data_IF_654011455017
#
_entry.id   IF_654011455017
#
_cell.length_a   1.000
_cell.length_b   1.000
_cell.length_c   1.000
_cell.angle_alpha   90.00
_cell.angle_beta   90.00
_cell.angle_gamma   90.00
#
_symmetry.space_group_name_H-M   'P 1'
#
loop_
_entity.id
_entity.type
_entity.pdbx_description
1 polymer ?
#
# COMPACT_ATOMS: atom_id res chain seq x y z
N UNK A 1 -26.15 4.08 -30.71
CA UNK A 1 -24.95 3.69 -31.25
C UNK A 1 -24.35 3.42 -29.92
N UNK A 2 -24.24 1.70 -29.68
CA UNK A 2 -23.84 1.47 -28.38
C UNK A 2 -22.19 1.04 -28.58
N UNK A 3 -21.81 1.69 -28.15
CA UNK A 3 -20.13 0.96 -28.19
C UNK A 3 -20.04 -0.33 -27.33
N UNK A 4 -19.97 -1.31 -28.06
CA UNK A 4 -19.67 -2.68 -27.85
C UNK A 4 -18.30 -2.53 -26.83
N UNK A 5 -18.51 -2.80 -25.72
CA UNK A 5 -17.67 -2.53 -24.73
C UNK A 5 -16.69 -3.69 -24.94
N UNK A 6 -15.35 -3.42 -25.66
CA UNK A 6 -14.48 -3.76 -26.49
C UNK A 6 -14.10 -5.48 -25.48
N UNK A 7 -14.52 -6.40 -26.29
CA UNK A 7 -14.03 -8.06 -26.06
C UNK A 7 -12.98 -8.11 -24.93
N UNK A 8 -14.08 -8.45 -23.92
CA UNK A 8 -13.52 -8.81 -22.77
C UNK A 8 -12.07 -10.04 -23.06
N UNK A 9 -10.81 -8.89 -22.60
CA UNK A 9 -9.96 -10.06 -23.07
C UNK A 9 -10.22 -10.57 -22.03
N UNK A 10 -9.94 -12.22 -22.32
CA UNK A 10 -9.78 -13.33 -21.29
C UNK A 10 -8.76 -13.58 -20.44
N UNK A 11 -8.71 -12.21 -19.58
CA UNK A 11 -7.75 -12.34 -18.34
C UNK A 11 -7.35 -13.64 -17.60
N UNK A 12 -6.39 -14.00 -17.66
CA UNK A 12 -6.01 -15.66 -16.94
C UNK A 12 -6.26 -15.49 -15.66
N UNK A 13 -6.11 -16.10 -14.67
CA UNK A 13 -5.88 -16.01 -13.14
C UNK A 13 -4.77 -15.18 -13.04
N UNK A 14 -4.86 -14.46 -11.83
CA UNK A 14 -4.04 -13.37 -11.21
C UNK A 14 -2.75 -13.68 -10.94
N UNK A 15 -2.82 -15.06 -10.29
CA UNK A 15 -1.94 -15.90 -9.98
C UNK A 15 -0.69 -16.09 -10.99
N UNK A 16 -0.82 -16.38 -12.09
CA UNK A 16 -0.01 -16.67 -13.15
C UNK A 16 0.56 -15.13 -13.53
N UNK A 17 -0.21 -14.14 -13.61
CA UNK A 17 0.41 -12.61 -13.55
C UNK A 17 1.20 -12.16 -12.63
N UNK A 18 1.46 -12.69 -10.86
CA UNK A 18 1.69 -12.89 -10.10
C UNK A 18 3.19 -13.15 -10.05
N UNK A 19 3.22 -14.43 -10.69
CA UNK A 19 4.06 -15.65 -10.60
C UNK A 19 5.14 -14.91 -11.96
N UNK A 20 4.49 -14.26 -12.68
CA UNK A 20 5.53 -14.09 -14.47
C UNK A 20 5.88 -12.45 -13.20
N UNK A 21 5.39 -11.77 -12.71
CA UNK A 21 6.29 -10.58 -12.48
C UNK A 21 7.03 -10.59 -10.98
N UNK A 22 7.08 -12.00 -10.31
CA UNK A 22 8.27 -12.25 -9.65
C UNK A 22 9.67 -12.64 -9.97
N UNK A 23 9.28 -13.85 -11.17
CA UNK A 23 10.67 -13.54 -11.58
C UNK A 23 11.09 -12.39 -12.13
N UNK A 24 10.60 -11.29 -12.85
CA UNK A 24 11.04 -10.24 -12.84
C UNK A 24 12.13 -9.90 -11.87
N UNK A 25 11.76 -9.67 -10.47
CA UNK A 25 11.78 -9.03 -9.12
C UNK A 25 13.09 -9.94 -8.90
N UNK A 26 12.71 -11.44 -8.89
CA UNK A 26 14.52 -12.03 -8.58
C UNK A 26 15.48 -12.01 -9.81
N UNK A 27 14.90 -11.08 -10.91
CA UNK A 27 15.80 -10.67 -11.85
C UNK A 27 16.82 -9.21 -11.26
N UNK A 28 16.28 -8.74 -10.37
CA UNK A 28 16.60 -6.93 -10.02
C UNK A 28 16.12 -6.12 -10.60
N UNK A 29 15.05 -6.31 -11.41
CA UNK A 29 14.33 -5.50 -12.35
C UNK A 29 13.28 -5.29 -11.29
N UNK A 30 13.36 -3.98 -10.35
CA UNK A 30 12.13 -3.71 -9.41
C UNK A 30 11.14 -2.96 -9.74
N UNK A 31 11.69 -1.60 -10.84
CA UNK A 31 11.27 -1.08 -11.38
C UNK A 31 10.63 -1.43 -12.74
N UNK A 32 10.65 -2.46 -13.61
CA UNK A 32 10.11 -3.09 -14.16
C UNK A 32 9.08 -4.11 -13.81
N UNK A 33 9.36 -4.32 -12.68
CA UNK A 33 8.41 -5.39 -11.90
C UNK A 33 7.46 -4.54 -11.62
N UNK A 34 7.58 -2.99 -10.93
CA UNK A 34 6.52 -2.55 -10.31
C UNK A 34 5.56 -1.75 -11.90
N UNK A 35 6.05 -1.32 -12.86
CA UNK A 35 5.29 -1.21 -13.77
C UNK A 35 4.31 -2.20 -14.37
N UNK A 36 4.79 -3.87 -14.30
CA UNK A 36 4.05 -4.40 -14.57
C UNK A 36 2.90 -5.37 -13.55
N UNK A 37 3.52 -4.59 -12.45
CA UNK A 37 2.23 -4.99 -10.72
C UNK A 37 1.56 -3.64 -11.45
N UNK A 38 1.44 -2.52 -11.96
CA UNK A 38 0.68 -1.30 -12.12
C UNK A 38 -0.21 -1.56 -13.54
N UNK A 39 0.22 -1.90 -14.63
CA UNK A 39 0.13 -2.35 -15.98
C UNK A 39 -1.25 -3.88 -15.43
N UNK A 40 -0.64 -4.85 -15.05
CA UNK A 40 -1.68 -5.37 -14.80
C UNK A 40 -3.25 -5.43 -14.00
N UNK A 41 -2.91 -4.57 -12.68
CA UNK A 41 -3.61 -4.12 -11.86
C UNK A 41 -5.04 -3.31 -12.52
N UNK A 42 -4.29 -2.46 -13.47
CA UNK A 42 -5.12 -1.60 -14.52
C UNK A 42 -6.03 -2.51 -15.19
N UNK A 43 -5.33 -3.90 -15.57
CA UNK A 43 -6.27 -4.27 -16.88
C UNK A 43 -7.78 -5.08 -15.93
N UNK A 44 -7.04 -5.75 -14.84
CA UNK A 44 -8.01 -6.15 -13.88
C UNK A 44 -9.18 -4.82 -13.44
N UNK A 45 -9.10 -4.34 -12.77
CA UNK A 45 -9.63 -3.12 -12.41
C UNK A 45 -10.83 -2.63 -13.65
N UNK A 46 -10.11 -2.56 -14.93
CA UNK A 46 -10.99 -2.27 -16.50
C UNK A 46 -12.34 -3.01 -16.78
N UNK A 47 -11.68 -4.63 -16.25
CA UNK A 47 -12.77 -5.80 -16.41
C UNK A 47 -13.50 -5.74 -15.01
N UNK A 48 -13.80 -4.81 -13.92
CA UNK A 48 -14.49 -5.01 -12.65
C UNK A 48 -13.91 -6.09 -11.97
N UNK A 49 -12.57 -6.61 -12.11
CA UNK A 49 -12.15 -8.13 -11.80
C UNK A 49 -11.34 -7.14 -10.29
N UNK A 50 -12.11 -6.53 -9.45
CA UNK A 50 -11.39 -5.87 -8.40
C UNK A 50 -10.85 -6.69 -7.22
N UNK A 51 -11.51 -7.73 -7.02
CA UNK A 51 -10.13 -9.01 -5.99
C UNK A 51 -8.99 -9.42 -6.38
N UNK A 52 -9.28 -9.28 -7.70
CA UNK A 52 -7.59 -10.35 -8.21
C UNK A 52 -7.14 -8.78 -8.46
N UNK A 53 -7.23 -8.07 -8.71
CA UNK A 53 -5.84 -6.54 -8.24
C UNK A 53 -5.44 -6.11 -7.54
N UNK A 54 -6.32 -6.08 -6.33
CA UNK A 54 -6.26 -6.26 -4.80
C UNK A 54 -4.85 -6.97 -5.01
N UNK A 55 -5.25 -8.77 -5.02
CA UNK A 55 -4.07 -9.85 -4.94
C UNK A 55 -3.07 -9.63 -5.63
N UNK A 56 -2.97 -8.54 -6.74
CA UNK A 56 -1.61 -8.09 -7.53
C UNK A 56 -1.13 -7.34 -6.91
N UNK A 57 -1.66 -6.41 -6.40
CA UNK A 57 -1.34 -5.26 -6.02
C UNK A 57 -1.01 -5.55 -3.89
N UNK A 58 -1.17 -6.48 -3.55
CA UNK A 58 -0.56 -6.35 -2.36
C UNK A 58 0.13 -7.27 -2.25
N UNK A 59 0.77 -8.34 -3.77
CA UNK A 59 1.82 -9.31 -3.82
C UNK A 59 2.74 -8.58 -4.12
N UNK A 60 2.37 -7.43 -5.22
CA UNK A 60 3.96 -6.43 -5.43
C UNK A 60 4.16 -5.61 -4.24
N UNK A 61 3.54 -5.47 -3.71
CA UNK A 61 4.28 -3.89 -2.72
C UNK A 61 4.98 -5.19 -1.32
N UNK A 62 4.04 -5.86 -0.93
CA UNK A 62 5.02 -7.08 0.26
C UNK A 62 6.36 -7.24 -0.89
N UNK A 63 6.24 -7.49 -1.83
CA UNK A 63 7.58 -8.13 -2.32
C UNK A 63 8.42 -7.38 -2.65
N UNK A 64 7.92 -5.53 -3.00
CA UNK A 64 8.91 -4.93 -3.42
C UNK A 64 9.40 -4.00 -1.98
N UNK A 65 8.64 -4.17 -0.46
CA UNK A 65 8.92 -3.61 0.29
C UNK A 65 10.16 -4.54 1.19
N UNK A 66 9.90 -6.05 0.75
CA UNK A 66 10.56 -6.85 1.59
C UNK A 66 12.45 -7.04 0.45
N UNK A 67 12.27 -6.83 -0.46
CA UNK A 67 13.56 -5.92 -1.30
C UNK A 67 14.23 -4.61 -1.49
N UNK A 68 13.70 -4.04 -0.30
CA UNK A 68 14.13 -2.50 0.30
C UNK A 68 13.74 -1.50 -0.41
N UNK A 69 12.83 -2.10 -1.65
CA UNK A 69 12.39 -1.01 -2.53
C UNK A 69 11.39 -0.28 -2.54
N UNK A 70 11.30 0.60 -1.02
CA UNK A 70 10.16 1.53 -0.43
C UNK A 70 9.47 2.32 -1.38
N UNK A 71 9.88 2.98 -2.06
CA UNK A 71 8.99 3.95 -3.07
C UNK A 71 8.09 2.70 -3.98
N UNK A 72 8.66 2.12 -4.74
CA UNK A 72 7.92 1.21 -5.64
C UNK A 72 6.56 0.58 -4.97
N UNK A 73 7.53 -0.02 -3.61
CA UNK A 73 6.08 -0.61 -2.63
C UNK A 73 5.19 0.22 -1.86
N UNK A 74 5.54 1.56 -1.78
CA UNK A 74 4.55 2.22 -1.52
C UNK A 74 3.56 2.93 -2.42
N UNK A 75 4.39 2.59 -3.39
CA UNK A 75 3.40 3.36 -4.80
C UNK A 75 1.82 2.38 -5.15
N UNK A 76 2.49 0.89 -4.95
CA UNK A 76 1.60 -0.16 -5.02
C UNK A 76 0.52 -0.54 -4.44
N UNK A 77 1.19 0.02 -2.51
CA UNK A 77 0.23 0.12 -1.67
C UNK A 77 -0.71 1.42 -1.86
N UNK A 78 -0.43 2.68 -1.83
CA UNK A 78 -1.40 3.34 -2.28
C UNK A 78 -2.82 3.02 -3.25
N UNK A 79 -2.16 2.66 -4.38
CA UNK A 79 -2.59 2.05 -5.45
C UNK A 79 -3.50 0.93 -4.94
N UNK A 80 -3.27 0.17 -3.87
CA UNK A 80 -3.97 -0.64 -3.65
C UNK A 80 -5.23 -0.37 -2.87
N UNK A 81 -4.90 0.19 -1.68
CA UNK A 81 -6.12 1.20 -1.12
C UNK A 81 -7.03 2.23 -2.11
N UNK A 82 -6.23 2.84 -3.15
CA UNK A 82 -7.01 3.61 -3.97
C UNK A 82 -8.42 2.51 -4.85
N UNK A 83 -7.80 1.29 -4.92
CA UNK A 83 -8.41 0.18 -5.93
C UNK A 83 -9.48 -0.35 -4.72
N UNK A 84 -9.33 -0.41 -3.43
CA UNK A 84 -10.99 -0.80 -2.46
C UNK A 84 -11.41 0.66 -2.47
N UNK A 85 -11.76 1.47 -2.66
CA UNK A 85 -12.41 2.48 -2.60
C UNK A 85 -13.21 2.44 -3.99
N UNK A 86 -12.34 2.31 -5.21
CA UNK A 86 -12.83 1.76 -6.87
C UNK A 86 -13.82 0.92 -6.49
N UNK A 87 -13.16 -0.10 -5.67
CA UNK A 87 -14.15 -1.93 -5.67
C UNK A 87 -15.42 -1.58 -4.93
N UNK A 88 -15.32 -0.34 -4.23
CA UNK A 88 -16.46 -0.23 -2.91
C UNK A 88 -16.27 -1.28 -2.37
N UNK A 89 -15.49 -1.79 -1.77
CA UNK A 89 -15.04 -2.96 -0.44
C UNK A 89 -15.50 -2.57 0.67
N UNK A 90 -15.96 -3.50 1.14
CA UNK A 90 -16.33 -2.89 3.10
C UNK A 90 -14.97 -2.97 3.67
N UNK A 91 -15.05 -1.78 4.69
CA UNK A 91 -13.85 -2.11 5.88
C UNK A 91 -14.16 -3.14 6.74
N UNK A 92 -13.84 -4.49 6.76
CA UNK A 92 -14.13 -5.41 7.84
C UNK A 92 -12.56 -6.24 7.79
N UNK A 93 -12.46 -7.02 8.83
CA UNK A 93 -11.46 -7.45 9.50
C UNK A 93 -10.32 -7.76 8.19
N UNK A 94 -11.37 -8.52 7.07
CA UNK A 94 -10.15 -9.06 6.08
C UNK A 94 -9.62 -7.97 5.07
N UNK A 95 -10.26 -6.77 4.89
CA UNK A 95 -9.44 -5.70 4.40
C UNK A 95 -8.57 -5.06 5.39
N UNK A 96 -8.69 -4.86 6.57
CA UNK A 96 -8.11 -4.66 7.80
C UNK A 96 -7.08 -5.17 7.67
N UNK A 97 -6.69 -6.89 7.65
CA UNK A 97 -5.78 -7.78 7.75
C UNK A 97 -5.04 -7.59 6.30
N UNK A 98 -5.64 -7.33 5.41
CA UNK A 98 -4.50 -6.68 4.19
C UNK A 98 -3.65 -5.58 4.03
N UNK A 99 -4.48 -5.00 4.71
CA UNK A 99 -3.66 -3.48 4.84
C UNK A 99 -2.39 -3.67 5.97
N UNK A 100 -2.62 -4.07 7.56
CA UNK A 100 -2.24 -4.36 8.26
C UNK A 100 -0.91 -5.43 7.88
N UNK A 101 -1.28 -6.42 7.05
CA UNK A 101 -0.09 -6.99 6.16
C UNK A 101 1.18 -6.54 5.34
N UNK A 102 0.71 -5.36 4.39
CA UNK A 102 1.75 -4.52 3.74
C UNK A 102 2.03 -3.56 4.93
N UNK A 103 1.60 -2.89 5.93
CA UNK A 103 2.13 -2.20 6.77
C UNK A 103 3.28 -3.09 7.47
N UNK A 104 3.48 -4.37 7.73
CA UNK A 104 4.07 -4.96 8.66
C UNK A 104 5.28 -4.85 7.75
N UNK A 105 5.12 -5.22 6.32
CA UNK A 105 6.32 -5.60 5.40
C UNK A 105 7.31 -4.05 5.59
N UNK A 106 6.63 -2.60 5.89
CA UNK A 106 7.34 -1.17 5.32
C UNK A 106 8.43 -1.63 6.42
N UNK A 107 9.95 -1.60 6.24
CA UNK A 107 11.42 -1.89 6.72
C UNK A 107 11.19 -0.85 8.14
N UNK A 108 11.04 -1.01 9.49
CA UNK A 108 11.66 -0.41 10.65
C UNK A 108 12.36 0.85 10.57
N UNK A 109 12.50 1.52 11.20
CA UNK A 109 13.19 2.83 11.29
C UNK A 109 14.08 2.22 12.30
N UNK A 110 15.49 2.00 11.82
CA UNK A 110 16.61 1.88 12.62
C UNK A 110 17.16 3.46 12.51
N UNK A 111 17.37 3.96 13.24
CA UNK A 111 17.97 5.38 13.38
C UNK A 111 19.18 5.08 13.95
N UNK A 112 20.48 5.00 12.92
CA UNK A 112 22.11 4.67 13.93
C UNK A 112 22.40 5.81 15.12
N UNK A 113 22.85 4.58 15.77
CA UNK A 113 22.69 5.45 17.39
C UNK A 113 24.23 5.57 17.69
N UNK A 114 25.29 5.61 16.84
CA UNK A 114 26.42 5.55 17.42
C UNK A 114 26.89 6.74 16.22
N UNK A 115 27.52 7.78 16.89
CA UNK A 115 28.57 8.62 16.55
C UNK A 115 29.96 8.93 16.63
N UNK A 116 30.61 8.03 16.12
CA UNK A 116 32.35 8.40 16.25
C UNK A 116 32.58 8.73 14.70
N UNK A 117 32.46 10.44 14.54
CA UNK A 117 32.58 11.06 13.44
C UNK A 117 33.76 11.12 12.59
N UNK A 118 34.25 10.51 11.91
CA UNK A 118 35.14 10.47 10.84
C UNK A 118 34.57 11.07 9.40
N UNK A 119 34.86 11.59 8.03
CA UNK A 119 34.50 12.64 7.26
C UNK A 119 33.95 11.66 6.25
N UNK A 120 34.07 10.23 5.83
CA UNK A 120 33.37 9.62 5.29
C UNK A 120 32.06 8.42 5.92
N UNK A 121 32.35 8.36 7.24
CA UNK A 121 30.75 8.35 7.86
C UNK A 121 29.90 9.58 7.83
N UNK A 122 29.69 10.83 7.68
CA UNK A 122 29.11 12.15 7.43
C UNK A 122 28.05 11.83 6.46
N UNK A 123 29.15 11.52 4.86
CA UNK A 123 27.86 11.10 3.94
C UNK A 123 27.09 9.83 3.93
N UNK A 124 27.46 8.88 5.22
CA UNK A 124 26.90 7.56 4.95
C UNK A 124 25.55 7.61 5.76
N UNK A 125 25.97 8.54 7.18
CA UNK A 125 24.78 8.70 8.02
C UNK A 125 23.59 10.12 6.91
N UNK A 126 24.12 10.86 5.91
CA UNK A 126 23.35 11.65 5.26
C UNK A 126 22.27 10.34 4.63
N UNK A 127 23.31 9.67 3.99
CA UNK A 127 22.16 8.66 2.96
C UNK A 127 21.31 7.47 4.00
N UNK A 128 22.05 7.14 4.92
CA UNK A 128 21.02 6.30 5.59
C UNK A 128 19.58 7.03 6.94
N UNK A 129 19.70 8.56 6.91
CA UNK A 129 18.89 9.55 6.90
C UNK A 129 18.08 9.76 5.99
N UNK A 130 18.34 10.16 5.01
CA UNK A 130 17.70 9.82 3.78
C UNK A 130 16.90 8.76 3.41
N UNK A 131 17.57 7.76 3.65
CA UNK A 131 16.59 6.29 2.87
C UNK A 131 15.78 6.37 4.41
N UNK A 132 15.83 6.59 5.56
CA UNK A 132 15.36 6.70 6.85
C UNK A 132 13.95 7.49 6.98
N UNK A 133 13.97 8.68 5.98
CA UNK A 133 12.71 9.97 5.94
C UNK A 133 12.13 9.18 4.69
N UNK A 134 12.94 8.84 3.32
CA UNK A 134 12.11 7.96 2.55
C UNK A 134 10.74 7.11 3.13
N UNK A 135 11.57 5.83 4.17
CA UNK A 135 11.03 4.98 4.51
C UNK A 135 9.64 5.90 5.45
N UNK A 136 9.87 6.72 6.07
CA UNK A 136 8.61 6.92 7.37
C UNK A 136 7.99 7.95 6.25
N UNK A 137 8.07 8.82 5.16
CA UNK A 137 7.19 9.57 4.57
C UNK A 137 6.40 8.66 3.65
N UNK A 138 6.81 7.06 3.31
CA UNK A 138 5.99 6.42 2.24
C UNK A 138 4.93 5.66 3.17
N UNK A 139 5.76 5.23 4.49
CA UNK A 139 4.53 4.52 5.22
C UNK A 139 3.52 5.80 5.49
N UNK A 140 3.77 6.70 6.27
CA UNK A 140 3.03 7.89 6.50
C UNK A 140 1.78 8.16 5.36
N UNK A 141 2.10 8.15 4.30
CA UNK A 141 1.27 8.19 3.26
C UNK A 141 0.30 7.36 3.02
N UNK A 142 0.93 6.20 2.98
CA UNK A 142 0.32 4.91 3.09
C UNK A 142 -0.75 4.91 3.69
N UNK A 143 -0.67 5.04 5.05
CA UNK A 143 -1.49 5.13 6.38
C UNK A 143 -3.07 6.73 5.97
N UNK A 144 -2.00 7.71 5.89
CA UNK A 144 -3.33 8.54 5.09
C UNK A 144 -4.25 8.48 4.00
N UNK A 145 -3.80 7.24 3.05
CA UNK A 145 -4.33 6.78 2.33
C UNK A 145 -5.85 6.03 2.74
N UNK A 146 -5.34 5.36 3.35
CA UNK A 146 -5.50 4.09 4.11
C UNK A 146 -7.11 4.80 4.99
N UNK A 147 -6.68 5.54 6.18
CA UNK A 147 -7.35 6.69 6.90
C UNK A 147 -8.59 7.49 6.37
N UNK A 148 -7.68 7.98 5.15
CA UNK A 148 -8.79 8.98 4.29
C UNK A 148 -10.05 8.21 3.18
N UNK A 149 -9.40 6.97 2.88
CA UNK A 149 -10.39 5.99 2.26
C UNK A 149 -11.59 5.32 2.77
N UNK A 150 -11.29 5.54 4.37
CA UNK A 150 -12.54 5.57 5.78
C UNK A 150 -13.85 6.57 5.60
N UNK A 151 -14.87 5.73 4.73
CA UNK A 151 -15.76 6.67 4.63
C UNK A 151 -16.28 7.26 6.30
N UNK A 152 -16.78 8.17 6.46
CA UNK A 152 -17.47 8.81 7.55
C UNK A 152 -18.87 8.35 7.88
N UNK A 153 -19.00 6.75 7.32
CA UNK A 153 -20.60 6.37 7.25
C UNK A 153 -20.27 5.36 8.58
N UNK A 154 -21.42 5.53 9.12
CA UNK A 154 -21.01 4.73 10.41
C UNK A 154 -21.76 3.52 10.46
N UNK A 155 -21.29 2.43 11.47
CA UNK A 155 -21.82 1.52 11.47
C UNK A 155 -22.79 1.27 12.65
N UNK A 156 -24.05 1.13 12.89
CA UNK A 156 -24.86 0.66 13.69
C UNK A 156 -25.11 1.62 15.18
N UNK A 157 -26.80 1.60 14.86
CA UNK A 157 -27.25 2.64 16.13
C UNK A 157 -27.02 2.50 17.45
N UNK A 158 -26.46 2.98 18.54
CA UNK A 158 -27.52 3.91 19.36
C UNK A 158 -26.81 5.03 20.33
N UNK A 159 -27.15 6.22 20.19
CA UNK A 159 -27.32 7.36 21.79
C UNK A 159 -26.30 7.84 21.83
N UNK A 160 -26.19 9.24 22.18
CA UNK A 160 -25.69 9.94 23.19
C UNK A 160 -24.34 10.65 22.30
N UNK A 161 -24.46 12.06 21.65
CA UNK A 161 -24.98 13.25 21.98
C UNK A 161 -23.60 13.71 22.35
N UNK A 162 -23.28 15.35 21.33
CA UNK A 162 -22.75 16.27 21.57
C UNK A 162 -21.35 16.22 22.10
N UNK A 163 -20.05 15.99 21.21
CA UNK A 163 -19.23 17.71 21.32
C UNK A 163 -18.00 17.88 20.20
N UNK A 164 -18.26 19.10 20.06
CA UNK A 164 -17.17 19.79 19.17
C UNK A 164 -15.63 19.48 19.15
N UNK A 165 -15.18 19.41 17.67
CA UNK A 165 -13.66 19.65 17.83
C UNK A 165 -12.69 18.77 18.26
N UNK A 166 -12.54 17.62 18.12
CA UNK A 166 -11.33 17.20 18.66
C UNK A 166 -10.94 15.71 18.05
N UNK A 167 -11.79 15.12 17.03
CA UNK A 167 -12.07 14.35 16.76
C UNK A 167 -10.73 13.53 15.41
N UNK A 168 -10.30 14.24 15.29
CA UNK A 168 -8.86 14.26 13.94
C UNK A 168 -7.54 13.23 14.47
N UNK A 169 -7.31 13.37 16.03
CA UNK A 169 -5.93 12.96 16.43
C UNK A 169 -6.38 11.39 16.98
N UNK A 170 -8.04 11.18 17.67
CA UNK A 170 -8.33 9.92 18.10
C UNK A 170 -8.89 8.62 17.91
N UNK A 171 -8.96 9.40 16.03
CA UNK A 171 -9.34 8.12 15.02
C UNK A 171 -8.01 7.54 14.31
N UNK A 172 -6.82 8.70 14.12
CA UNK A 172 -5.34 8.18 14.09
C UNK A 172 -4.82 7.05 14.57
N UNK A 173 -5.00 7.03 15.68
CA UNK A 173 -4.66 6.52 17.35
C UNK A 173 -5.60 5.31 17.00
N UNK A 174 -7.11 5.18 16.65
CA UNK A 174 -7.75 3.73 16.60
C UNK A 174 -7.03 2.84 15.25
N UNK A 175 -7.21 3.70 13.92
CA UNK A 175 -6.53 2.99 13.25
C UNK A 175 -4.72 2.50 13.47
N UNK A 176 -3.97 3.26 13.69
CA UNK A 176 -2.72 2.62 14.50
C UNK A 176 -3.16 1.43 15.56
N UNK A 177 -3.82 1.40 16.09
CA UNK A 177 -3.96 0.37 17.58
C UNK A 177 -4.59 -1.08 16.94
N UNK A 178 -5.69 -1.01 15.47
CA UNK A 178 -5.89 -1.97 14.53
C UNK A 178 -5.31 -1.93 13.90
N UNK A 179 -3.89 -1.19 13.77
CA UNK A 179 -2.28 -1.66 12.79
C UNK A 179 -1.30 -2.16 13.58
N UNK A 180 -0.96 -2.14 15.28
CA UNK A 180 -0.59 -2.55 15.71
C UNK A 180 -0.55 -3.65 16.72
#
# INVERSE_FOLDING_TARGET
MSRERAKRMTLGPAQESIEKIKKVVEEGNYYGAQQMYKSFSARYISADRYSEALDILQSGACIQLENGQVTCGTELAVLFVETLVKGKFPYDDDTLDRIRKIYKKFPRISVPQHLDLADDDMQQLSEALGAAKTRAEGCSSYLKAAIKSWPRSGYGGKMMEQKKDGDLEEKGEDVIRALT
#
